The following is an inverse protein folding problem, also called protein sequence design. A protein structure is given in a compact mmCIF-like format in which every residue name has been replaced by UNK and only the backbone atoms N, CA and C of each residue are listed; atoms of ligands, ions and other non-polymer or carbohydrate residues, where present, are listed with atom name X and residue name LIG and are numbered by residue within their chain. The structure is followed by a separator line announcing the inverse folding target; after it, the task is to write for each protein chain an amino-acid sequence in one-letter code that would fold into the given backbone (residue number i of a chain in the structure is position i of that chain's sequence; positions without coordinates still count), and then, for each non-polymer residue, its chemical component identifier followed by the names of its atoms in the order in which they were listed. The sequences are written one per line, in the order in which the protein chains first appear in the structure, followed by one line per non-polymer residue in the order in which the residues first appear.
data_IF_368899908420
#
_entry.id   IF_368899908420
#
_cell.length_a   1.000
_cell.length_b   1.000
_cell.length_c   1.000
_cell.angle_alpha   90.00
_cell.angle_beta   90.00
_cell.angle_gamma   90.00
#
_symmetry.space_group_name_H-M   'P 1'
#
loop_
_entity.id
_entity.type
_entity.pdbx_description
1 polymer ?
#
# COMPACT_ATOMS: atom_id res chain seq x y z
N UNK A 1 8.98 4.64 12.87
CA UNK A 1 8.01 3.95 11.89
C UNK A 1 8.68 3.85 10.71
N UNK A 2 9.34 4.56 10.14
CA UNK A 2 9.51 4.47 8.65
C UNK A 2 10.79 3.33 8.34
N UNK A 3 11.99 3.15 9.41
CA UNK A 3 12.74 1.93 9.49
C UNK A 3 12.30 1.07 9.75
N UNK A 4 11.05 0.72 10.11
CA UNK A 4 10.35 -0.82 10.76
C UNK A 4 9.47 -0.82 9.46
N UNK A 5 8.66 0.16 8.81
CA UNK A 5 7.69 -0.27 7.83
C UNK A 5 7.78 -0.39 6.23
N UNK A 6 8.82 0.94 5.87
CA UNK A 6 9.46 0.91 4.76
C UNK A 6 10.17 0.66 4.34
N UNK A 7 10.15 -0.25 3.46
CA UNK A 7 11.69 -1.67 3.37
C UNK A 7 12.50 -0.69 2.22
N UNK A 8 13.92 -0.74 3.32
CA UNK A 8 15.56 -0.45 2.24
C UNK A 8 14.86 1.12 2.41
N UNK A 9 14.44 2.15 3.36
CA UNK A 9 14.40 3.05 4.62
C UNK A 9 15.41 3.71 4.49
N UNK A 10 16.63 4.15 4.42
CA UNK A 10 17.75 5.05 5.57
C UNK A 10 17.27 6.35 5.65
N UNK A 11 18.25 6.35 6.80
CA UNK A 11 18.90 7.83 6.91
C UNK A 11 18.76 9.16 6.38
N UNK A 12 19.41 8.84 5.42
CA UNK A 12 18.97 10.26 4.36
C UNK A 12 17.67 10.62 4.01
N UNK A 13 16.72 9.97 3.93
CA UNK A 13 15.12 10.36 3.73
C UNK A 13 15.00 11.16 4.94
N UNK A 14 15.65 11.08 5.98
CA UNK A 14 14.61 12.10 7.09
C UNK A 14 15.61 13.55 7.50
N UNK A 15 16.98 13.89 7.06
CA UNK A 15 17.62 14.70 7.26
C UNK A 15 17.60 15.49 5.76
N UNK A 16 16.97 16.72 5.72
CA UNK A 16 17.85 17.97 4.87
C UNK A 16 18.95 17.80 5.01
N UNK A 17 20.14 17.57 4.26
CA UNK A 17 21.57 18.35 3.84
C UNK A 17 21.07 18.69 2.51
N UNK A 18 21.77 20.12 2.51
CA UNK A 18 21.16 20.84 1.38
C UNK A 18 22.27 20.99 0.60
N UNK A 19 22.24 21.10 -0.92
CA UNK A 19 21.04 20.02 -1.61
C UNK A 19 21.05 18.46 -1.01
N UNK A 20 19.79 17.86 -1.41
CA UNK A 20 19.39 16.70 -0.84
C UNK A 20 20.48 15.72 -1.62
N UNK A 21 21.13 14.85 -0.56
CA UNK A 21 21.79 13.68 -1.39
C UNK A 21 20.90 12.88 -2.00
N UNK A 22 19.82 12.86 -1.59
CA UNK A 22 19.20 11.30 -2.22
C UNK A 22 17.21 12.14 -2.86
N UNK A 23 16.47 11.79 -3.45
CA UNK A 23 15.35 12.19 -3.75
C UNK A 23 14.42 11.95 -2.62
N UNK A 24 12.93 11.74 -3.13
CA UNK A 24 12.55 11.38 -2.45
C UNK A 24 11.94 9.77 -2.35
N UNK A 25 11.48 9.09 -1.41
CA UNK A 25 11.83 7.93 -1.00
C UNK A 25 10.19 7.06 -2.05
N UNK A 26 10.87 6.66 -3.60
CA UNK A 26 9.63 6.23 -4.32
C UNK A 26 9.76 4.81 -4.91
N UNK A 27 8.63 4.31 -5.68
CA UNK A 27 8.89 3.05 -6.00
C UNK A 27 8.91 3.14 -7.29
N UNK A 28 9.44 2.30 -8.38
CA UNK A 28 9.39 2.60 -10.02
C UNK A 28 9.30 1.67 -10.44
N UNK A 29 8.75 0.42 -10.18
CA UNK A 29 8.42 -0.68 -10.73
C UNK A 29 7.20 -1.52 -10.16
N UNK A 30 6.40 -2.33 -11.03
CA UNK A 30 5.26 -2.61 -10.44
C UNK A 30 5.98 -4.04 -9.21
N UNK A 31 6.82 -4.79 -9.42
CA UNK A 31 7.52 -5.53 -8.69
C UNK A 31 7.43 -5.13 -7.32
N UNK A 32 8.45 -4.06 -7.23
CA UNK A 32 8.86 -3.10 -6.07
C UNK A 32 8.10 -2.74 -5.57
N UNK A 33 6.61 -2.05 -5.82
CA UNK A 33 5.31 -1.86 -5.18
C UNK A 33 4.86 -2.55 -4.80
N UNK A 34 4.62 -4.37 -5.05
CA UNK A 34 3.99 -5.38 -4.18
C UNK A 34 4.91 -5.86 -3.43
N UNK A 35 6.39 -5.47 -3.55
CA UNK A 35 7.42 -6.37 -2.70
C UNK A 35 7.15 -4.88 -1.35
N UNK A 36 7.29 -3.60 -1.74
CA UNK A 36 6.67 -2.63 -0.75
C UNK A 36 5.72 -3.34 0.17
N UNK A 37 4.46 -3.16 -0.34
CA UNK A 37 3.53 -3.88 0.12
C UNK A 37 3.36 -5.16 1.36
N UNK A 38 4.08 -6.12 0.69
CA UNK A 38 4.18 -7.08 1.52
C UNK A 38 5.19 -6.98 2.54
N UNK A 39 6.16 -6.39 2.51
CA UNK A 39 7.26 -5.94 3.51
C UNK A 39 6.67 -5.27 4.82
N UNK A 40 5.15 -4.20 4.29
CA UNK A 40 4.68 -3.42 5.26
C UNK A 40 4.08 -4.40 6.15
N UNK A 41 3.52 -5.14 5.31
CA UNK A 41 2.33 -6.30 5.81
C UNK A 41 2.86 -7.27 7.18
N UNK A 42 4.16 -7.82 6.53
CA UNK A 42 4.93 -8.30 7.13
C UNK A 42 5.50 -8.07 8.58
N UNK A 43 6.12 -6.74 8.21
CA UNK A 43 6.71 -5.98 9.64
C UNK A 43 5.97 -5.90 10.61
N UNK A 44 4.81 -5.82 9.86
CA UNK A 44 3.36 -4.67 10.85
C UNK A 44 2.92 -6.20 11.80
N UNK A 45 3.02 -7.22 11.51
CA UNK A 45 2.34 -8.37 12.12
C UNK A 45 3.80 -8.74 12.93
N UNK A 46 5.03 -8.57 12.67
CA UNK A 46 6.21 -8.42 13.58
C UNK A 46 6.28 -7.23 15.14
N UNK A 47 5.68 -6.37 14.46
CA UNK A 47 6.43 -5.28 15.28
C UNK A 47 6.26 -5.40 16.72
N UNK A 48 5.33 -6.43 17.79
CA UNK A 48 6.05 -6.75 18.71
C UNK A 48 7.71 -7.19 18.82
N UNK A 49 8.13 -8.05 18.22
CA UNK A 49 9.18 -8.43 18.05
C UNK A 49 10.12 -7.77 17.35
N UNK A 50 9.92 -6.81 16.52
CA UNK A 50 11.13 -5.90 15.78
C UNK A 50 11.33 -4.85 16.54
N UNK A 51 10.43 -3.71 16.93
CA UNK A 51 9.90 -2.69 17.68
C UNK A 51 11.13 -2.69 18.49
N UNK A 52 12.19 -1.65 18.95
CA UNK A 52 12.85 -1.73 20.65
C UNK A 52 12.46 -0.91 21.34
N UNK A 53 10.97 -0.31 20.73
CA UNK A 53 10.05 0.24 21.84
C UNK A 53 8.96 -0.47 22.27
N UNK A 54 8.54 -0.43 23.36
CA UNK A 54 7.21 -1.15 23.96
C UNK A 54 5.80 -1.17 23.31
N UNK A 55 6.39 -1.26 21.48
CA UNK A 55 4.83 -1.52 20.72
C UNK A 55 4.16 -2.74 20.61
N UNK A 56 2.65 -2.61 21.39
CA UNK A 56 1.72 -4.11 21.17
C UNK A 56 0.71 -3.76 20.52
N UNK A 57 -0.36 -4.56 19.74
CA UNK A 57 -1.37 -4.70 19.26
C UNK A 57 -2.72 -4.68 20.62
N UNK A 58 -3.12 -3.87 20.99
CA UNK A 58 -4.47 -3.30 21.41
C UNK A 58 -5.77 -4.88 21.83
N UNK A 59 -5.42 -5.62 20.32
CA UNK A 59 -5.85 -6.68 20.05
C UNK A 59 -5.07 -8.33 19.45
N UNK A 60 -5.45 -9.01 20.03
CA UNK A 60 -5.23 -10.35 19.95
C UNK A 60 -5.43 -10.72 18.41
N UNK A 61 -6.08 -10.25 17.43
CA UNK A 61 -6.42 -10.30 16.29
C UNK A 61 -5.83 -8.55 15.93
N UNK A 62 -4.60 -8.34 15.44
CA UNK A 62 -4.54 -6.84 14.97
C UNK A 62 -4.99 -7.32 13.58
N UNK A 63 -5.61 -6.14 13.24
CA UNK A 63 -5.98 -5.90 11.96
C UNK A 63 -5.48 -4.49 11.41
N UNK A 64 -5.17 -4.71 9.98
CA UNK A 64 -4.41 -3.77 9.34
C UNK A 64 -5.73 -3.28 7.89
N UNK A 65 -6.13 -2.25 7.82
CA UNK A 65 -6.83 -1.82 6.76
C UNK A 65 -6.24 -1.32 5.61
N UNK A 66 -6.31 -1.60 4.47
CA UNK A 66 -5.64 -1.78 3.32
C UNK A 66 -6.75 -0.60 2.07
N UNK A 67 -6.20 0.17 1.71
CA UNK A 67 -7.32 0.83 0.83
C UNK A 67 -6.61 1.50 -0.54
N UNK A 68 -7.18 1.33 -1.71
CA UNK A 68 -6.85 1.49 -2.94
C UNK A 68 -7.90 2.66 -3.65
N UNK A 69 -6.85 3.69 -3.45
CA UNK A 69 -7.67 5.01 -4.33
C UNK A 69 -7.56 4.69 -5.88
N UNK A 70 -8.58 5.17 -6.64
CA UNK A 70 -8.44 4.80 -8.55
C UNK A 70 -9.41 6.34 -8.64
N UNK A 71 -9.14 6.10 -9.93
CA UNK A 71 -10.11 7.41 -10.82
C UNK A 71 -10.69 6.53 -12.06
N UNK A 72 -11.95 7.06 -12.20
CA UNK A 72 -12.54 6.77 -13.39
C UNK A 72 -13.13 7.61 -14.02
N UNK A 73 -12.88 7.49 -15.68
CA UNK A 73 -13.59 8.42 -16.40
C UNK A 73 -15.40 8.31 -16.18
N UNK A 74 -15.83 9.25 -16.39
CA UNK A 74 -17.07 9.02 -16.21
C UNK A 74 -17.65 10.23 -17.50
N UNK A 75 -18.61 9.24 -17.71
CA UNK A 75 -19.85 10.30 -18.85
C UNK A 75 -21.49 10.52 -18.16
N UNK A 76 -21.43 11.76 -18.06
CA UNK A 76 -23.16 12.07 -18.05
C UNK A 76 -23.76 11.68 -19.14
N UNK A 77 -24.18 10.58 -18.90
CA UNK A 77 -25.19 10.01 -19.95
C UNK A 77 -26.80 10.47 -20.40
N UNK A 78 -26.85 11.39 -19.20
CA UNK A 78 -28.20 11.96 -19.05
C UNK A 78 -28.26 13.26 -19.78
N UNK A 79 -27.42 14.07 -20.34
CA UNK A 79 -27.36 15.00 -21.40
C UNK A 79 -26.67 14.71 -22.84
N UNK A 80 -27.86 15.20 -23.55
CA UNK A 80 -27.52 15.14 -25.60
C UNK A 80 -25.90 15.17 -25.30
N UNK A 81 -25.44 14.31 -26.32
CA UNK A 81 -24.18 14.52 -26.78
C UNK A 81 -23.23 15.44 -27.50
N UNK A 82 -24.05 16.83 -27.39
CA UNK A 82 -23.05 17.66 -27.63
C UNK A 82 -23.22 18.52 -26.63
N UNK A 83 -23.48 18.04 -25.22
CA UNK A 83 -23.51 18.47 -24.18
C UNK A 83 -22.70 17.76 -23.08
N UNK A 84 -22.27 16.50 -23.36
CA UNK A 84 -21.56 15.54 -22.50
C UNK A 84 -20.50 16.11 -21.95
N UNK A 85 -20.35 16.11 -20.47
CA UNK A 85 -19.64 16.89 -19.27
C UNK A 85 -18.35 15.40 -19.26
N UNK A 86 -17.42 15.32 -19.95
CA UNK A 86 -16.39 14.43 -18.92
C UNK A 86 -15.86 14.65 -17.95
N UNK A 87 -16.37 13.88 -16.58
CA UNK A 87 -14.53 14.09 -15.55
C UNK A 87 -14.78 12.65 -14.96
N UNK A 88 -13.94 13.06 -14.31
CA UNK A 88 -12.84 11.87 -13.68
C UNK A 88 -14.02 11.67 -12.20
N UNK A 89 -13.88 11.21 -11.61
CA UNK A 89 -14.61 10.41 -10.28
C UNK A 89 -13.37 9.65 -9.77
N UNK A 90 -12.85 10.22 -8.65
CA UNK A 90 -12.15 9.31 -7.45
C UNK A 90 -13.18 8.43 -6.63
N UNK A 91 -12.98 7.29 -6.60
CA UNK A 91 -13.37 6.32 -6.05
C UNK A 91 -12.18 5.62 -4.79
N UNK A 92 -12.94 5.02 -3.86
CA UNK A 92 -12.14 4.45 -2.96
C UNK A 92 -12.52 3.00 -2.55
N UNK A 93 -11.44 1.97 -2.72
CA UNK A 93 -11.96 0.42 -1.98
C UNK A 93 -11.27 -0.27 -0.96
N UNK A 94 -11.81 -0.01 0.12
CA UNK A 94 -10.77 -0.53 1.30
C UNK A 94 -11.42 -2.46 1.93
N UNK A 95 -10.19 -3.39 2.20
CA UNK A 95 -10.45 -4.36 3.08
C UNK A 95 -9.65 -4.16 4.00
N UNK A 96 -10.30 -5.21 5.26
CA UNK A 96 -9.29 -5.26 6.66
C UNK A 96 -8.74 -6.95 6.48
N UNK A 97 -7.52 -6.70 6.74
CA UNK A 97 -7.31 -8.04 7.22
C UNK A 97 -6.73 -8.13 8.74
N UNK A 98 -6.72 -9.48 9.25
CA UNK A 98 -6.26 -10.24 10.03
C UNK A 98 -4.89 -10.18 10.23
N UNK A 99 -3.96 -9.89 10.33
CA UNK A 99 -2.42 -10.34 10.05
C UNK A 99 -1.76 -11.10 10.71
N UNK A 100 -2.42 -11.48 11.45
CA UNK A 100 -1.81 -12.76 12.10
C UNK A 100 -2.21 -14.15 11.82
N UNK A 101 -3.66 -13.92 10.89
CA UNK A 101 -4.03 -15.24 10.06
C UNK A 101 -2.68 -15.24 8.33
N UNK A 102 -2.34 -14.26 8.79
CA UNK A 102 -1.52 -14.30 7.00
C UNK A 102 -0.09 -15.35 7.23
N UNK A 103 -0.42 -16.32 6.29
CA UNK A 103 0.60 -17.08 5.56
C UNK A 103 1.85 -16.56 4.83
N UNK A 104 2.94 -16.42 5.69
CA UNK A 104 3.93 -15.96 5.08
C UNK A 104 4.78 -16.05 3.68
N UNK A 105 4.25 -17.32 3.31
CA UNK A 105 4.34 -17.90 2.10
C UNK A 105 3.58 -17.06 1.17
N UNK A 106 2.27 -16.50 1.28
CA UNK A 106 1.55 -15.17 0.50
C UNK A 106 2.31 -13.74 0.44
N UNK A 107 3.02 -13.68 1.07
CA UNK A 107 4.12 -12.38 0.64
C UNK A 107 5.55 -12.72 0.19
N UNK A 108 5.92 -13.85 0.01
CA UNK A 108 7.28 -13.79 -0.25
C UNK A 108 8.18 -13.06 -1.59
N UNK A 109 6.95 -12.97 -2.64
CA UNK A 109 7.35 -12.42 -3.88
C UNK A 109 6.35 -11.52 -4.08
N UNK A 110 6.47 -10.59 -5.24
CA UNK A 110 5.78 -9.60 -6.10
C UNK A 110 4.51 -10.24 -6.53
N UNK A 111 4.23 -11.98 -7.11
CA UNK A 111 3.43 -12.11 -8.16
C UNK A 111 2.31 -12.64 -7.03
N UNK A 112 3.07 -13.59 -5.72
CA UNK A 112 2.31 -13.38 -4.53
C UNK A 112 1.37 -12.50 -3.96
N UNK A 113 2.00 -11.70 -3.31
CA UNK A 113 1.36 -10.05 -2.99
C UNK A 113 0.22 -9.67 -3.73
N UNK A 114 0.71 -9.43 -5.29
CA UNK A 114 -0.42 -9.34 -6.49
C UNK A 114 -1.65 -10.51 -6.46
N UNK A 115 -1.26 -11.54 -6.23
CA UNK A 115 -2.43 -12.42 -6.31
C UNK A 115 -3.69 -12.40 -4.83
N UNK A 116 -2.75 -11.85 -3.53
CA UNK A 116 -2.91 -11.29 -2.34
C UNK A 116 -3.90 -10.34 -2.24
N UNK A 117 -3.52 -9.41 -2.79
CA UNK A 117 -4.28 -8.03 -3.40
C UNK A 117 -5.39 -8.97 -4.00
N UNK A 118 -5.44 -9.15 -4.78
CA UNK A 118 -6.74 -9.66 -5.95
C UNK A 118 -7.46 -10.42 -5.22
N UNK A 119 -7.19 -11.24 -4.14
CA UNK A 119 -8.22 -12.20 -3.55
C UNK A 119 -8.99 -10.92 -2.12
N UNK A 120 -8.46 -10.38 -2.24
CA UNK A 120 -9.02 -9.27 -1.04
C UNK A 120 -9.81 -8.29 -1.80
N UNK A 121 -9.55 -8.09 -2.74
CA UNK A 121 -10.43 -7.27 -3.89
C UNK A 121 -9.92 -6.16 -4.40
N UNK A 122 -8.64 -6.03 -4.07
CA UNK A 122 -7.65 -4.61 -4.10
C UNK A 122 -6.85 -4.96 -5.23
N UNK A 123 -7.55 -5.23 -7.12
CA UNK A 123 -6.95 -5.23 -8.40
C UNK A 123 -6.31 -4.10 -8.59
N UNK A 124 -5.19 -3.79 -8.54
CA UNK A 124 -4.67 -2.43 -8.94
C UNK A 124 -4.36 -2.54 -10.59
N UNK A 125 -4.58 -1.64 -11.56
CA UNK A 125 -4.14 -1.47 -13.08
C UNK A 125 -3.32 -0.31 -12.65
N UNK A 126 -2.30 -0.74 -13.48
CA UNK A 126 -1.22 0.24 -13.33
C UNK A 126 -1.01 0.95 -14.54
N UNK A 127 -1.86 0.60 -16.01
CA UNK A 127 -1.72 1.04 -17.29
C UNK A 127 -2.78 2.71 -17.65
#
# INVERSE_FOLDING_TARGET
FCHLYLRQWDSQYETLDYPPATGDYAVYTINDFYEHVGYTITQFNKTKELAIGGYMFDSLNPTMKLCMRYVSPTTDKDKHPMLSVSYIRESEKCTSIEVNKINSEQLANGNLIKTFLQDHQLDIDFN
#
